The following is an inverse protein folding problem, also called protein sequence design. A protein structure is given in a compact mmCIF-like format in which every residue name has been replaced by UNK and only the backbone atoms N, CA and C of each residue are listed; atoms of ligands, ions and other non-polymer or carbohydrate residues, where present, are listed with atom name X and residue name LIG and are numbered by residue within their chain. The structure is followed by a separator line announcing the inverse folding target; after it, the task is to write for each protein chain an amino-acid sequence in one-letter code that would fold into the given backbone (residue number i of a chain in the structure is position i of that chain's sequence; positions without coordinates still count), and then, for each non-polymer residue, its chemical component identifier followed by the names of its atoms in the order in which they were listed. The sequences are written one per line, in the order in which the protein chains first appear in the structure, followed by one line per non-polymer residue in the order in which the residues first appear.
data_IF_352106245833
#
_entry.id   IF_352106245833
#
_cell.length_a   1.000
_cell.length_b   1.000
_cell.length_c   1.000
_cell.angle_alpha   90.00
_cell.angle_beta   90.00
_cell.angle_gamma   90.00
#
_symmetry.space_group_name_H-M   'P 1'
#
loop_
_entity.id
_entity.type
_entity.pdbx_description
1 polymer ?
#
# COMPACT_ATOMS: atom_id res chain seq x y z
N UNK A 1 5.38 27.71 -6.32
CA UNK A 1 4.11 28.15 -6.36
C UNK A 1 4.08 29.58 -5.42
N UNK A 2 3.82 30.38 -6.22
CA UNK A 2 3.60 31.82 -5.80
C UNK A 2 2.40 32.37 -5.25
N UNK A 3 1.24 31.25 -4.79
CA UNK A 3 0.63 31.83 -4.33
C UNK A 3 0.44 32.08 -2.70
N UNK A 4 -0.10 33.41 -2.47
CA UNK A 4 -0.05 33.72 -0.77
C UNK A 4 -1.13 33.14 -0.03
N UNK A 5 -1.63 32.62 1.10
CA UNK A 5 -2.88 32.17 1.50
C UNK A 5 -2.17 32.72 3.06
N UNK A 6 -3.37 33.42 3.36
CA UNK A 6 -2.80 34.04 4.67
C UNK A 6 -3.44 32.80 6.03
N UNK A 7 -4.47 32.57 5.02
CA UNK A 7 -5.04 31.06 5.82
C UNK A 7 -3.78 30.15 6.77
N UNK A 8 -2.93 30.08 6.12
CA UNK A 8 -1.65 28.93 6.47
C UNK A 8 -0.61 29.26 7.09
N UNK A 9 0.04 28.54 7.95
CA UNK A 9 1.10 28.83 8.42
C UNK A 9 1.96 28.85 7.53
N UNK A 10 3.42 29.70 7.62
CA UNK A 10 4.66 29.33 7.02
C UNK A 10 5.25 28.40 6.80
N UNK A 11 5.29 27.85 5.41
CA UNK A 11 5.78 26.76 4.88
C UNK A 11 7.27 26.31 6.01
N UNK A 12 7.42 25.34 6.62
CA UNK A 12 8.25 24.54 7.15
C UNK A 12 8.94 23.45 5.89
N UNK A 13 10.52 24.01 5.53
CA UNK A 13 10.71 22.76 4.91
C UNK A 13 11.25 21.35 6.05
N UNK A 14 10.64 20.29 5.31
CA UNK A 14 10.97 18.76 5.66
C UNK A 14 12.72 18.12 5.35
N UNK A 15 13.43 18.47 6.04
CA UNK A 15 15.16 18.12 5.59
C UNK A 15 15.23 17.22 6.25
N UNK A 16 15.97 15.91 5.74
CA UNK A 16 16.71 15.00 6.66
C UNK A 16 17.37 14.51 5.35
N UNK A 17 17.86 13.03 6.05
CA UNK A 17 18.92 12.05 5.66
C UNK A 17 18.18 10.83 4.74
N UNK A 18 19.11 10.58 4.35
CA UNK A 18 18.15 9.64 3.14
C UNK A 18 18.04 8.63 3.97
N UNK A 19 17.10 7.21 3.86
CA UNK A 19 16.50 6.81 4.92
C UNK A 19 15.67 6.98 6.07
N UNK A 20 15.13 8.38 5.95
CA UNK A 20 14.69 9.24 6.79
C UNK A 20 12.88 8.76 6.16
N UNK A 21 11.89 8.66 7.45
CA UNK A 21 10.93 8.76 7.18
C UNK A 21 9.98 9.79 7.58
N UNK A 22 9.17 10.49 7.01
CA UNK A 22 7.90 11.23 7.01
C UNK A 22 6.95 11.31 6.67
N UNK A 23 6.12 11.16 8.54
CA UNK A 23 4.25 10.49 8.00
C UNK A 23 3.59 12.34 7.95
N UNK A 24 2.81 11.63 7.28
CA UNK A 24 2.04 13.57 7.16
C UNK A 24 0.70 12.72 7.43
N UNK A 25 -0.49 13.48 7.78
CA UNK A 25 -1.72 13.55 7.25
C UNK A 25 -2.39 13.80 6.32
N UNK A 26 -3.07 13.23 5.75
CA UNK A 26 -3.80 13.66 4.49
C UNK A 26 -4.87 15.01 4.48
N UNK A 27 -4.52 15.34 5.51
CA UNK A 27 -5.21 17.06 5.88
C UNK A 27 -4.18 18.11 5.95
N UNK A 28 -2.82 17.68 5.93
CA UNK A 28 -1.82 18.71 6.03
C UNK A 28 -1.65 18.98 4.80
N UNK A 29 -1.82 20.14 4.20
CA UNK A 29 -1.39 20.91 2.97
C UNK A 29 0.34 21.23 3.08
N UNK A 30 0.73 20.86 1.66
CA UNK A 30 2.00 20.64 1.91
C UNK A 30 2.33 20.89 0.15
N UNK A 31 3.88 21.33 -0.47
CA UNK A 31 3.96 21.29 -1.90
C UNK A 31 5.39 20.64 -1.91
N UNK A 32 5.77 20.36 -3.00
CA UNK A 32 7.04 19.95 -3.49
C UNK A 32 7.55 21.17 -3.50
N UNK A 33 9.00 21.10 -2.99
CA UNK A 33 10.03 22.15 -2.85
C UNK A 33 10.84 22.44 -4.55
N UNK A 34 11.25 23.11 -5.37
CA UNK A 34 12.26 23.37 -6.67
C UNK A 34 13.11 23.09 -6.11
N UNK A 35 13.98 22.32 -6.99
CA UNK A 35 15.60 21.92 -6.85
C UNK A 35 16.90 23.07 -7.00
N UNK A 36 17.42 23.29 -5.67
CA UNK A 36 17.90 24.48 -6.04
C UNK A 36 19.28 24.44 -7.18
N UNK A 37 19.52 22.87 -7.42
CA UNK A 37 20.36 22.44 -8.38
C UNK A 37 19.51 21.54 -9.12
N UNK A 38 19.10 22.07 -10.56
CA UNK A 38 18.34 21.49 -11.63
C UNK A 38 18.94 20.09 -12.29
N UNK A 39 20.50 20.16 -11.76
CA UNK A 39 21.42 18.24 -12.59
C UNK A 39 21.45 18.02 -11.06
N UNK A 40 20.56 18.01 -9.95
CA UNK A 40 20.95 16.82 -9.04
C UNK A 40 19.44 16.48 -8.84
N UNK A 41 18.94 14.70 -8.41
CA UNK A 41 18.03 14.24 -8.47
C UNK A 41 17.42 13.93 -6.99
N UNK A 42 16.42 13.80 -6.12
CA UNK A 42 16.06 13.56 -4.81
C UNK A 42 15.02 11.92 -5.29
N UNK A 43 15.67 10.80 -5.13
CA UNK A 43 14.69 9.49 -4.80
C UNK A 43 14.11 9.58 -3.44
N UNK A 44 12.16 9.73 -3.72
CA UNK A 44 11.75 9.75 -2.79
C UNK A 44 10.86 8.60 -2.93
N UNK A 45 10.16 7.15 -2.31
CA UNK A 45 9.10 6.65 -2.08
C UNK A 45 8.05 7.02 -0.73
N UNK A 46 6.86 7.25 -1.76
CA UNK A 46 5.65 7.17 -1.31
C UNK A 46 4.91 5.96 -0.76
N UNK A 47 4.04 6.21 0.28
CA UNK A 47 3.12 5.09 1.01
C UNK A 47 1.88 5.95 1.15
N UNK A 48 0.86 5.51 0.92
CA UNK A 48 -0.97 6.15 1.26
C UNK A 48 -1.14 5.33 2.35
N UNK A 49 -1.60 5.53 3.26
CA UNK A 49 -2.13 4.73 3.96
C UNK A 49 -3.53 5.19 4.28
N UNK A 50 -4.87 4.28 4.37
CA UNK A 50 -6.26 4.46 4.97
C UNK A 50 -6.54 3.86 5.99
N UNK A 51 -7.83 4.54 6.66
CA UNK A 51 -8.49 3.26 7.40
C UNK A 51 -9.13 2.04 6.78
N UNK A 52 -8.67 0.72 7.56
CA UNK A 52 -9.36 -0.63 7.50
C UNK A 52 -11.24 0.04 6.61
N UNK A 53 -11.89 0.74 7.90
CA UNK A 53 -13.06 0.71 7.86
C UNK A 53 -13.61 1.84 7.05
N UNK A 54 -12.88 2.27 6.16
CA UNK A 54 -12.86 3.24 4.78
C UNK A 54 -12.66 2.75 3.75
N UNK A 55 -12.18 1.23 3.92
CA UNK A 55 -11.32 0.80 2.84
C UNK A 55 -12.63 -0.19 2.08
N UNK A 56 -12.96 0.68 0.87
CA UNK A 56 -14.06 -0.60 0.35
C UNK A 56 -12.72 -1.37 -0.84
N UNK A 57 -12.77 -2.17 -0.25
CA UNK A 57 -12.47 -3.69 -0.94
C UNK A 57 -12.39 -3.07 -2.33
N UNK A 58 -11.37 -3.54 -3.24
CA UNK A 58 -11.17 -2.97 -4.64
C UNK A 58 -11.47 -1.50 -5.16
N UNK A 59 -11.67 -0.73 -5.11
CA UNK A 59 -11.13 0.67 -4.95
C UNK A 59 -10.08 1.87 -5.42
N UNK A 60 -9.09 0.59 -5.26
CA UNK A 60 -8.02 1.35 -5.93
C UNK A 60 -8.13 1.82 -7.34
N UNK A 61 -8.73 2.99 -7.51
CA UNK A 61 -9.04 3.29 -8.92
C UNK A 61 -7.80 3.47 -9.87
N UNK A 62 -6.98 2.35 -9.65
CA UNK A 62 -5.71 2.44 -10.62
C UNK A 62 -5.69 0.90 -10.49
N UNK A 63 -5.98 0.19 -10.93
CA UNK A 63 -4.81 -1.01 -10.60
C UNK A 63 -3.46 -0.65 -10.78
N UNK A 64 -2.76 -1.46 -10.04
CA UNK A 64 -1.26 -0.70 -9.91
C UNK A 64 -0.15 -1.49 -11.19
N UNK A 65 0.46 -0.37 -12.18
CA UNK A 65 0.64 -0.94 -13.16
C UNK A 65 1.34 -2.51 -12.21
N UNK A 66 1.29 -3.63 -12.82
CA UNK A 66 2.66 -4.25 -11.89
C UNK A 66 1.61 -5.94 -11.50
N UNK A 67 0.37 -5.52 -11.41
CA UNK A 67 -0.17 -6.98 -10.49
C UNK A 67 -0.31 -7.86 -10.80
N UNK A 68 0.07 -8.35 -12.30
CA UNK A 68 -0.32 -9.34 -13.12
C UNK A 68 1.22 -9.74 -13.35
N UNK A 69 2.54 -8.70 -12.94
CA UNK A 69 4.20 -9.39 -13.51
C UNK A 69 4.35 -10.65 -12.69
N UNK A 70 5.04 -11.47 -13.67
CA UNK A 70 5.35 -12.54 -12.70
C UNK A 70 6.37 -11.81 -11.00
N UNK A 71 6.89 -10.77 -10.87
CA UNK A 71 7.61 -10.01 -9.87
C UNK A 71 6.63 -9.85 -8.54
N UNK A 72 5.27 -9.61 -9.07
CA UNK A 72 4.10 -9.15 -8.24
C UNK A 72 3.94 -10.56 -7.61
N UNK A 73 3.55 -11.27 -8.56
CA UNK A 73 2.66 -12.94 -8.37
C UNK A 73 3.17 -13.84 -7.65
N UNK A 74 4.72 -13.20 -8.15
CA UNK A 74 5.97 -14.53 -7.27
C UNK A 74 5.92 -13.75 -5.54
N UNK A 75 5.90 -12.62 -5.25
CA UNK A 75 6.05 -11.27 -3.79
C UNK A 75 4.87 -11.99 -3.41
N UNK A 76 3.37 -11.73 -3.68
CA UNK A 76 2.46 -12.17 -3.32
C UNK A 76 2.30 -13.97 -2.50
N UNK A 77 2.93 -14.97 -3.22
CA UNK A 77 3.12 -15.91 -3.27
C UNK A 77 4.15 -16.76 -2.24
N UNK A 78 4.99 -15.30 -1.77
CA UNK A 78 6.13 -15.71 -1.14
C UNK A 78 6.07 -15.26 0.23
N UNK A 79 5.17 -14.11 0.52
CA UNK A 79 4.89 -13.10 1.85
C UNK A 79 4.11 -13.90 3.02
N UNK A 80 3.91 -13.38 3.67
CA UNK A 80 2.83 -13.06 5.00
C UNK A 80 1.45 -13.08 4.71
N UNK A 81 0.73 -13.28 5.65
CA UNK A 81 -0.95 -13.25 5.34
C UNK A 81 -0.93 -11.68 5.74
N UNK A 82 0.06 -11.28 6.77
CA UNK A 82 -0.13 -10.06 7.48
C UNK A 82 0.36 -8.77 6.38
N UNK A 83 1.24 -9.76 5.36
CA UNK A 83 1.66 -8.36 4.20
C UNK A 83 0.55 -8.28 3.36
N UNK A 84 -0.20 -9.35 2.67
CA UNK A 84 -1.15 -9.35 1.98
C UNK A 84 -2.18 -8.57 2.70
N UNK A 85 -2.71 -9.00 3.96
CA UNK A 85 -3.82 -8.21 4.60
C UNK A 85 -3.10 -6.49 4.15
N UNK A 86 -2.04 -6.13 4.47
CA UNK A 86 -1.27 -4.12 4.48
C UNK A 86 -1.49 -4.36 2.46
N UNK A 87 -1.59 -5.25 1.39
CA UNK A 87 -2.21 -4.95 0.76
C UNK A 87 -4.22 -5.38 -0.17
N UNK A 88 -4.60 -5.23 1.54
CA UNK A 88 -6.04 -4.81 0.98
C UNK A 88 -6.96 -6.82 1.09
N UNK A 89 -6.46 -7.39 1.29
CA UNK A 89 -6.68 -8.77 1.88
C UNK A 89 -7.53 -9.50 3.15
N UNK A 90 -8.36 -10.42 2.99
CA UNK A 90 -8.74 -10.46 3.90
C UNK A 90 -8.14 -11.22 5.47
N UNK A 91 -8.29 -11.17 6.49
CA UNK A 91 -7.46 -11.78 7.47
C UNK A 91 -7.90 -13.31 7.21
N UNK A 92 -6.92 -14.33 7.75
CA UNK A 92 -7.43 -15.69 7.90
C UNK A 92 -8.42 -15.69 9.28
N UNK A 93 -9.17 -16.30 8.56
CA UNK A 93 -10.73 -16.79 9.26
C UNK A 93 -11.80 -15.94 8.83
N UNK A 94 -11.91 -15.11 7.55
CA UNK A 94 -12.64 -13.93 7.06
C UNK A 94 -13.76 -15.61 6.36
N UNK A 95 -14.76 -15.00 6.70
CA UNK A 95 -15.91 -15.51 5.33
C UNK A 95 -15.51 -15.91 3.80
N UNK A 96 -14.50 -14.51 3.68
CA UNK A 96 -14.44 -14.67 2.05
C UNK A 96 -14.16 -16.50 1.79
N UNK A 97 -13.01 -16.88 2.31
CA UNK A 97 -12.24 -18.06 2.13
C UNK A 97 -13.03 -19.28 2.20
N UNK A 98 -14.05 -19.39 1.27
CA UNK A 98 -14.17 -20.55 1.05
C UNK A 98 -13.19 -21.21 0.21
N UNK A 99 -13.72 -22.54 0.01
CA UNK A 99 -12.62 -23.62 -0.54
C UNK A 99 -12.84 -23.31 -1.93
N UNK A 100 -13.31 -22.83 -2.73
CA UNK A 100 -13.99 -22.26 -4.22
C UNK A 100 -12.91 -20.96 -4.32
N UNK A 101 -12.61 -20.43 -2.98
CA UNK A 101 -11.60 -18.67 -3.53
C UNK A 101 -10.60 -19.25 -3.10
N UNK A 102 -10.30 -19.74 -2.28
CA UNK A 102 -9.04 -20.98 -2.03
C UNK A 102 -8.46 -21.72 -3.36
N UNK A 103 -9.26 -22.34 -3.91
CA UNK A 103 -8.71 -22.98 -5.52
C UNK A 103 -8.46 -21.52 -6.31
N UNK A 104 -9.43 -20.79 -6.34
CA UNK A 104 -8.97 -19.46 -7.09
C UNK A 104 -8.00 -18.87 -7.08
N UNK A 105 -7.20 -18.46 -5.66
CA UNK A 105 -6.20 -18.42 -5.11
C UNK A 105 -5.16 -18.76 -5.52
N UNK A 106 -5.07 -20.47 -5.61
CA UNK A 106 -4.10 -21.52 -6.00
C UNK A 106 -3.55 -21.37 -7.08
N UNK A 107 -4.72 -21.12 -7.89
CA UNK A 107 -4.42 -21.09 -9.55
C UNK A 107 -4.16 -19.34 -9.96
N UNK A 108 -4.31 -18.20 -9.27
CA UNK A 108 -3.74 -16.83 -9.49
C UNK A 108 -2.72 -16.90 -9.12
N UNK A 109 -1.99 -17.15 -7.99
CA UNK A 109 -0.75 -17.04 -6.74
C UNK A 109 -0.20 -18.56 -6.90
N UNK A 110 0.57 -19.25 -7.79
CA UNK A 110 0.93 -20.62 -7.75
C UNK A 110 2.49 -20.23 -6.87
N UNK A 111 2.18 -21.83 -5.83
CA UNK A 111 2.91 -22.01 -4.59
C UNK A 111 2.62 -20.69 -3.50
N UNK A 112 1.38 -20.05 -3.50
CA UNK A 112 0.92 -19.64 -2.15
C UNK A 112 0.59 -20.76 -1.08
N UNK A 113 1.16 -20.02 -0.40
CA UNK A 113 0.94 -20.61 1.53
C UNK A 113 -0.71 -20.86 1.62
N UNK A 114 -1.48 -21.13 1.22
CA UNK A 114 -3.16 -21.16 2.02
C UNK A 114 -3.43 -21.84 2.87
N UNK A 115 -2.57 -22.92 3.94
CA UNK A 115 -2.60 -23.18 5.28
C UNK A 115 -3.37 -22.41 6.33
N UNK A 116 -2.84 -21.03 6.29
CA UNK A 116 -3.39 -20.22 7.22
C UNK A 116 -4.74 -19.54 6.93
N UNK A 117 -5.43 -19.63 5.89
CA UNK A 117 -6.76 -19.04 5.23
C UNK A 117 -7.58 -20.35 5.41
N UNK A 118 -7.32 -21.54 5.59
CA UNK A 118 -8.28 -22.45 5.72
C UNK A 118 -9.08 -22.48 7.27
N UNK A 119 -10.29 -22.25 7.30
CA UNK A 119 -11.17 -22.28 8.39
C UNK A 119 -10.55 -23.57 8.93
N UNK A 120 -10.15 -23.55 9.90
CA UNK A 120 -10.46 -24.74 10.66
C UNK A 120 -11.52 -25.10 11.22
N UNK A 121 -12.42 -25.16 10.94
CA UNK A 121 -13.49 -25.78 11.43
C UNK A 121 -13.48 -26.43 12.51
N UNK A 122 -13.02 -26.12 14.08
CA UNK A 122 -13.31 -27.01 15.04
C UNK A 122 -14.68 -27.05 15.49
N UNK A 123 -15.55 -28.00 14.65
CA UNK A 123 -16.70 -28.40 14.88
C UNK A 123 -17.09 -28.94 16.51
#
# INVERSE_FOLDING_TARGET
DLRECEELAEPTPVTAKAGSVAFRSSYLIHAAQPFANKQRQRGWMGFHFHRADNADWCHTTRPVPGWTTSEFVSFVADTTPRARHLLGWPNPGDSYYTEEALQRLANAYPGIDLAPYRNTMTV
#
